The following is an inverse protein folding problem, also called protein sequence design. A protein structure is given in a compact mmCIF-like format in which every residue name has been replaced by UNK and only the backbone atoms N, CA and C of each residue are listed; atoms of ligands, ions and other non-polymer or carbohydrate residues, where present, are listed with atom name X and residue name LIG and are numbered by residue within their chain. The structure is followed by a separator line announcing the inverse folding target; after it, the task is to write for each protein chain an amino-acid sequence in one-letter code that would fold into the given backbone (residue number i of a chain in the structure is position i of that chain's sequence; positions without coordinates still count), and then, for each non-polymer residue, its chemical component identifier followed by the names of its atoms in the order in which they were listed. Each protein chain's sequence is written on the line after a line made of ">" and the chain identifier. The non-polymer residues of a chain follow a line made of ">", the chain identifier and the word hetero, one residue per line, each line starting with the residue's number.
data_IF_828124049002
#
_entry.id   IF_828124049002
#
_cell.length_a   1.000
_cell.length_b   1.000
_cell.length_c   1.000
_cell.angle_alpha   90.00
_cell.angle_beta   90.00
_cell.angle_gamma   90.00
#
_symmetry.space_group_name_H-M   'P 1'
#
loop_
_entity.id
_entity.type
_entity.pdbx_description
1 polymer ?
#
# COMPACT_ATOMS: atom_id res chain seq x y z
N UNK A 1 3.33 -6.60 8.34
CA UNK A 1 1.93 -7.34 8.47
C UNK A 1 2.15 -8.94 8.83
N UNK A 2 1.66 -9.58 9.67
CA UNK A 2 2.18 -10.55 10.32
C UNK A 2 2.28 -12.08 8.85
N UNK A 3 1.78 -12.12 7.98
CA UNK A 3 1.91 -13.26 7.50
C UNK A 3 2.70 -12.63 6.43
N UNK A 4 3.39 -11.39 5.55
CA UNK A 4 4.42 -11.19 4.67
C UNK A 4 5.40 -11.22 5.68
N UNK A 5 5.64 -10.64 6.88
CA UNK A 5 6.75 -10.37 7.67
C UNK A 5 7.64 -12.23 8.61
N UNK A 6 6.86 -12.88 8.06
CA UNK A 6 6.81 -14.17 7.77
C UNK A 6 7.69 -14.93 6.43
N UNK A 7 7.64 -14.23 5.56
CA UNK A 7 8.22 -15.04 4.20
C UNK A 7 9.48 -13.93 3.69
N UNK A 8 9.13 -12.44 4.39
CA UNK A 8 10.05 -11.56 3.68
C UNK A 8 10.62 -10.89 5.00
N UNK A 9 11.94 -10.28 4.97
CA UNK A 9 13.00 -9.32 5.59
C UNK A 9 12.42 -8.29 5.26
N UNK A 10 11.70 -7.80 4.06
CA UNK A 10 11.43 -6.67 3.88
C UNK A 10 10.18 -6.48 4.64
N UNK A 11 9.71 -4.78 4.99
CA UNK A 11 8.58 -4.64 5.19
C UNK A 11 7.62 -4.22 4.05
N UNK A 12 6.08 -4.93 4.01
CA UNK A 12 5.86 -4.54 3.04
C UNK A 12 5.09 -3.36 2.81
N UNK A 13 4.97 -2.37 3.96
CA UNK A 13 4.57 -0.99 3.91
C UNK A 13 5.41 -0.21 5.11
N UNK A 14 6.37 0.44 4.49
CA UNK A 14 7.46 1.20 5.33
C UNK A 14 6.51 2.27 6.28
N UNK A 15 5.84 3.11 5.64
CA UNK A 15 5.12 4.22 5.79
C UNK A 15 5.86 5.70 6.58
N UNK A 16 7.30 5.59 5.68
CA UNK A 16 8.49 6.92 6.40
C UNK A 16 8.44 7.32 5.11
N UNK A 17 8.54 8.52 5.65
CA UNK A 17 9.53 10.02 4.55
C UNK A 17 10.72 9.80 4.91
N UNK A 18 11.08 11.35 3.89
CA UNK A 18 13.03 10.80 3.65
C UNK A 18 13.60 11.04 5.08
N UNK A 19 13.22 11.49 6.12
CA UNK A 19 13.48 11.40 7.61
C UNK A 19 13.59 10.70 8.14
N UNK A 20 12.65 9.42 7.53
CA UNK A 20 12.58 8.57 8.49
C UNK A 20 11.43 8.32 9.49
N UNK A 21 10.86 9.65 9.23
CA UNK A 21 9.61 9.77 10.71
C UNK A 21 8.34 8.94 9.92
N UNK A 22 7.21 8.56 10.19
CA UNK A 22 6.39 8.09 9.81
C UNK A 22 5.11 9.14 9.80
N UNK A 23 4.72 8.73 8.28
CA UNK A 23 3.98 10.01 7.82
C UNK A 23 2.56 9.24 6.97
N UNK A 24 1.45 9.76 7.09
CA UNK A 24 0.26 8.82 6.96
C UNK A 24 0.12 9.02 5.29
N UNK A 25 0.64 10.36 4.94
CA UNK A 25 0.46 10.28 3.53
C UNK A 25 1.55 9.05 2.67
N UNK A 26 2.44 9.17 3.21
CA UNK A 26 3.37 8.23 2.55
C UNK A 26 2.81 7.29 2.57
N UNK A 27 2.17 6.43 3.72
CA UNK A 27 1.92 5.51 4.28
C UNK A 27 0.47 4.85 3.34
N UNK A 28 -0.14 6.01 3.21
CA UNK A 28 -1.29 5.93 1.94
C UNK A 28 -0.55 5.96 0.33
N UNK A 29 0.32 6.63 0.12
CA UNK A 29 1.08 6.16 -0.98
C UNK A 29 1.59 5.01 -1.44
N UNK A 30 1.77 4.08 -0.58
CA UNK A 30 2.03 2.82 -0.36
C UNK A 30 1.11 1.64 -0.85
N UNK A 31 0.07 2.38 0.44
CA UNK A 31 -0.99 1.25 -0.26
C UNK A 31 -1.57 1.39 -1.97
N UNK A 32 -1.77 2.98 -2.41
CA UNK A 32 -2.25 3.05 -3.27
C UNK A 32 -1.32 2.18 -4.45
N UNK A 33 0.20 2.31 -4.51
CA UNK A 33 0.71 1.73 -5.37
C UNK A 33 0.56 0.40 -5.70
N UNK A 34 0.17 -0.71 -4.42
CA UNK A 34 0.27 -1.76 -3.72
C UNK A 34 -1.17 -2.18 -4.33
N UNK A 35 -1.87 -1.46 -3.82
CA UNK A 35 -4.01 -2.49 -4.27
C UNK A 35 -4.66 -1.71 -4.65
N UNK A 36 -4.09 -0.36 -5.62
CA UNK A 36 -4.23 0.97 -6.68
C UNK A 36 -5.50 1.49 -5.74
N UNK A 37 -6.10 2.45 -6.11
CA UNK A 37 -7.16 3.60 -5.62
C UNK A 37 -8.26 2.86 -4.76
N UNK A 38 -8.46 3.57 -3.23
CA UNK A 38 -9.39 3.19 -2.56
C UNK A 38 -10.49 3.06 -3.66
N UNK A 39 -11.88 2.53 -3.35
CA UNK A 39 -13.04 2.27 -4.07
C UNK A 39 -13.90 3.93 -3.55
N UNK A 40 -14.37 5.00 -4.49
CA UNK A 40 -15.08 6.14 -4.08
C UNK A 40 -15.71 5.94 -3.05
N UNK A 41 -16.91 5.32 -2.25
CA UNK A 41 -17.41 5.11 -1.51
C UNK A 41 -16.75 5.27 -0.16
N UNK A 42 -15.38 4.45 -0.23
CA UNK A 42 -14.53 4.46 0.84
C UNK A 42 -13.91 5.86 1.54
N UNK A 43 -13.52 6.87 -0.03
CA UNK A 43 -12.97 7.92 0.43
C UNK A 43 -14.42 9.18 0.55
N UNK A 44 -15.57 8.73 0.30
CA UNK A 44 -17.02 9.84 0.67
C UNK A 44 -16.86 9.51 2.23
N UNK A 45 -16.83 8.08 2.73
CA UNK A 45 -17.23 8.16 4.08
C UNK A 45 -16.17 8.28 5.17
N UNK A 46 -15.50 8.73 4.96
CA UNK A 46 -14.13 9.48 5.84
C UNK A 46 -13.54 10.82 6.38
N UNK A 47 -13.93 11.25 7.11
CA UNK A 47 -13.78 12.42 7.57
C UNK A 47 -12.24 12.80 7.22
N UNK A 48 -11.32 12.09 7.44
CA UNK A 48 -9.53 12.10 6.62
C UNK A 48 -9.88 11.93 5.34
N UNK A 49 -10.81 11.74 4.64
CA UNK A 49 -10.38 12.08 2.95
C UNK A 49 -10.18 13.27 2.06
N UNK A 50 -10.63 14.35 2.86
CA UNK A 50 -10.21 15.48 2.21
C UNK A 50 -9.03 15.95 2.29
N UNK A 51 -7.89 14.99 3.27
CA UNK A 51 -6.16 15.63 3.43
C UNK A 51 -5.83 14.57 2.21
N UNK A 52 -6.29 13.25 1.34
CA UNK A 52 -5.75 13.05 0.34
C UNK A 52 -5.84 12.71 -1.02
N UNK A 53 -7.52 13.00 -1.16
CA UNK A 53 -8.35 13.47 -2.00
C UNK A 53 -8.84 14.73 -2.45
N UNK A 54 -8.63 14.87 -3.53
CA UNK A 54 -10.40 16.25 -3.86
C UNK A 54 -11.79 15.76 -4.48
N UNK A 55 -12.41 16.65 -3.91
CA UNK A 55 -13.59 16.14 -4.78
C UNK A 55 -14.29 15.31 -5.69
N UNK A 56 -13.24 15.69 -6.66
CA UNK A 56 -12.76 14.76 -7.87
C UNK A 56 -12.91 13.20 -7.47
N UNK A 57 -12.66 12.60 -5.91
CA UNK A 57 -11.61 11.59 -6.42
C UNK A 57 -10.61 11.23 -6.02
N UNK A 58 -9.46 11.83 -7.02
CA UNK A 58 -8.14 12.33 -7.44
C UNK A 58 -7.36 12.76 -6.23
N UNK A 59 -6.32 11.98 -6.27
CA UNK A 59 -4.75 12.00 -5.17
C UNK A 59 -4.62 13.08 -5.13
N UNK A 60 -4.46 13.86 -4.37
CA UNK A 60 -3.76 15.44 -4.01
C UNK A 60 -2.51 15.42 -4.22
N UNK A 61 -1.65 14.11 -4.78
CA UNK A 61 -0.32 14.54 -4.83
C UNK A 61 0.44 14.93 -3.73
N UNK A 62 -0.26 14.56 -2.44
CA UNK A 62 0.28 14.70 -0.70
C UNK A 62 1.68 14.48 -0.45
N UNK A 63 2.16 13.21 -0.97
CA UNK A 63 2.72 12.29 -1.18
C UNK A 63 3.35 11.25 -2.77
N UNK A 64 4.38 11.13 -3.15
CA UNK A 64 4.72 10.44 -4.49
C UNK A 64 4.36 8.84 -4.24
N UNK A 65 3.66 8.77 -5.39
CA UNK A 65 3.26 7.31 -5.22
C UNK A 65 4.79 6.59 -5.75
N UNK A 66 4.69 5.58 -4.69
CA UNK A 66 6.32 5.09 -5.33
C UNK A 66 5.77 3.79 -6.54
N UNK A 67 6.78 3.59 -7.59
CA UNK A 67 6.62 2.54 -8.49
C UNK A 67 6.42 1.17 -8.10
N UNK A 68 6.22 0.44 -6.80
CA UNK A 68 6.56 -1.03 -6.70
C UNK A 68 5.36 -1.90 -6.53
N UNK A 69 5.51 -3.19 -7.10
CA UNK A 69 4.50 -3.88 -7.16
C UNK A 69 5.26 -4.80 -5.74
N UNK A 70 3.73 -5.93 -5.88
CA UNK A 70 3.75 -7.34 -4.65
C UNK A 70 4.83 -7.91 -5.10
N UNK A 71 4.81 -8.29 -6.51
CA UNK A 71 5.52 -9.06 -7.01
C UNK A 71 7.11 -8.82 -7.35
N UNK A 72 7.25 -7.11 -6.97
CA UNK A 72 8.84 -6.92 -7.22
C UNK A 72 9.05 -6.95 -5.47
N UNK A 73 8.07 -6.62 -4.60
CA UNK A 73 8.55 -6.60 -2.95
C UNK A 73 8.72 -8.15 -3.20
N UNK A 74 7.88 -9.28 -3.74
CA UNK A 74 8.56 -10.33 -3.23
C UNK A 74 9.65 -11.11 -3.90
N UNK A 75 10.07 -10.40 -4.92
CA UNK A 75 11.77 -11.07 -5.41
C UNK A 75 11.77 -11.97 -4.80
N UNK A 76 12.72 -11.98 -3.52
CA UNK A 76 13.37 -12.80 -2.97
C UNK A 76 12.88 -13.61 -1.94
N UNK A 77 11.28 -13.42 -2.00
CA UNK A 77 10.44 -14.54 -1.80
C UNK A 77 10.20 -16.06 -1.68
N UNK A 78 11.11 -16.81 -0.91
CA UNK A 78 10.38 -18.81 -1.78
C UNK A 78 9.79 -19.15 -1.05
N UNK A 79 9.58 -20.06 -2.15
CA UNK A 79 8.40 -21.10 -1.57
C UNK A 79 7.54 -21.90 -3.13
N UNK A 80 6.72 -22.88 -2.36
CA UNK A 80 6.37 -23.58 -3.78
C UNK A 80 5.06 -22.68 -4.64
N UNK A 81 4.00 -22.18 -3.71
CA UNK A 81 3.06 -21.37 -3.96
C UNK A 81 3.83 -20.08 -3.79
N UNK A 82 4.44 -19.07 -4.58
CA UNK A 82 4.50 -17.31 -4.38
C UNK A 82 3.57 -17.21 -4.86
N UNK A 83 2.78 -17.29 -6.08
CA UNK A 83 1.65 -16.35 -6.69
C UNK A 83 1.13 -16.78 -6.09
N UNK A 84 -0.01 -18.02 -5.74
CA UNK A 84 -1.32 -18.04 -4.47
C UNK A 84 -0.93 -17.32 -3.59
N UNK A 85 0.03 -17.27 -2.48
CA UNK A 85 0.59 -16.53 -2.05
C UNK A 85 0.20 -14.70 -2.06
N UNK A 86 0.97 -14.31 -2.95
CA UNK A 86 0.41 -12.98 -3.34
C UNK A 86 -1.06 -12.83 -3.83
N UNK A 87 -1.94 -13.76 -4.20
CA UNK A 87 -3.37 -13.61 -4.74
C UNK A 87 -3.94 -13.67 -3.39
N UNK A 88 -3.78 -14.41 -2.39
CA UNK A 88 -4.25 -14.33 -1.39
C UNK A 88 -4.41 -13.40 -0.42
N UNK A 89 -2.64 -12.63 -0.53
CA UNK A 89 -2.46 -11.26 0.16
C UNK A 89 -3.15 -9.57 -0.46
N UNK A 90 -3.37 -10.09 -1.81
CA UNK A 90 -4.09 -8.96 -1.96
C UNK A 90 -5.92 -8.95 -1.72
N UNK A 91 -6.38 -10.26 -1.48
CA UNK A 91 -7.67 -10.28 -1.13
C UNK A 91 -7.98 -10.24 0.65
N UNK A 92 -7.00 -10.14 1.20
CA UNK A 92 -6.84 -10.19 2.54
C UNK A 92 -6.20 -8.53 3.03
N UNK A 93 -5.60 -8.08 1.64
CA UNK A 93 -5.90 -6.20 1.71
C UNK A 93 -7.16 -5.59 1.40
N UNK A 94 -7.89 -6.01 0.63
CA UNK A 94 -8.79 -5.17 -0.17
C UNK A 94 -10.20 -5.19 1.16
#
# INVERSE_FOLDING_TARGET
>A
MVAWDIVSSRTLINGKNLDGIFDDRVHMAELIALLGPPPPEFQKQRHLSSAFWEDSGKWKEVAPIPDITLENLAERVEGEDKEGFLRWLRMALQ
#
